data_IF_900137968828
#
_entry.id   IF_900137968828
#
_cell.length_a   1.000
_cell.length_b   1.000
_cell.length_c   1.000
_cell.angle_alpha   90.00
_cell.angle_beta   90.00
_cell.angle_gamma   90.00
#
_symmetry.space_group_name_H-M   'P 1'
#
loop_
_entity.id
_entity.type
_entity.pdbx_description
1 polymer ?
#
# COMPACT_ATOMS: atom_id res chain seq x y z
N UNK A 1 35.01 11.86 13.60
CA UNK A 1 33.80 13.27 13.02
C UNK A 1 33.28 12.56 12.32
N UNK A 2 31.83 12.37 12.09
CA UNK A 2 31.64 11.94 10.57
C UNK A 2 30.89 12.80 9.56
N UNK A 3 31.43 12.20 8.36
CA UNK A 3 31.34 13.13 7.29
C UNK A 3 29.78 13.61 6.88
N UNK A 4 29.94 14.52 6.21
CA UNK A 4 28.24 15.05 5.77
C UNK A 4 27.80 13.93 4.96
N UNK A 5 28.36 13.46 4.27
CA UNK A 5 27.97 11.96 3.33
C UNK A 5 27.25 10.79 4.05
N UNK A 6 28.22 10.41 5.13
CA UNK A 6 27.53 9.60 5.89
C UNK A 6 26.49 10.02 6.76
N UNK A 7 26.46 11.59 7.29
CA UNK A 7 25.24 12.11 8.08
C UNK A 7 23.88 11.38 7.18
N UNK A 8 24.00 12.06 5.73
CA UNK A 8 22.86 12.04 4.58
C UNK A 8 22.29 10.55 4.70
N UNK A 9 23.32 9.68 3.86
CA UNK A 9 23.20 8.16 4.26
C UNK A 9 22.45 7.73 5.20
N UNK A 10 22.64 8.04 6.57
CA UNK A 10 21.80 8.02 7.66
C UNK A 10 20.41 8.46 7.62
N UNK A 11 20.31 9.27 7.42
CA UNK A 11 19.13 10.17 7.03
C UNK A 11 17.76 9.25 5.71
N UNK A 12 18.83 8.97 4.85
CA UNK A 12 17.83 8.18 4.17
C UNK A 12 17.98 6.67 4.17
N UNK A 13 18.62 6.36 4.51
CA UNK A 13 18.67 4.62 5.09
C UNK A 13 17.28 4.70 6.16
N UNK A 14 17.20 5.45 6.80
CA UNK A 14 15.88 6.08 7.84
C UNK A 14 14.68 6.11 7.56
N UNK A 15 14.52 7.03 6.62
CA UNK A 15 13.24 7.40 5.52
C UNK A 15 12.88 5.98 4.67
N UNK A 16 13.81 5.18 4.08
CA UNK A 16 13.91 4.16 3.72
C UNK A 16 13.32 3.32 4.59
N UNK A 17 13.39 3.26 5.72
CA UNK A 17 12.97 2.06 6.75
C UNK A 17 11.61 2.32 7.16
N UNK A 18 11.27 3.63 7.10
CA UNK A 18 9.46 4.16 7.42
C UNK A 18 9.08 3.51 6.90
N UNK A 19 9.29 4.05 5.40
CA UNK A 19 8.37 3.16 3.78
C UNK A 19 8.13 1.93 4.31
N UNK A 20 9.37 1.26 4.31
CA UNK A 20 9.02 -0.34 4.15
C UNK A 20 8.46 -0.46 5.19
N UNK A 21 8.06 -0.26 6.38
CA UNK A 21 7.29 -0.39 7.20
C UNK A 21 6.22 -0.10 7.13
N UNK A 22 5.82 1.41 6.66
CA UNK A 22 4.52 1.45 6.43
C UNK A 22 3.68 0.73 5.62
N UNK A 23 4.42 0.52 4.08
CA UNK A 23 3.99 -0.45 3.22
C UNK A 23 3.69 -1.85 3.77
N UNK A 24 4.10 -2.32 4.43
CA UNK A 24 4.32 -3.57 5.49
C UNK A 24 3.05 -3.42 6.05
N UNK A 25 2.63 -2.47 6.87
CA UNK A 25 1.69 -2.31 7.94
C UNK A 25 0.14 -1.86 6.83
N UNK A 26 0.38 -1.43 6.11
CA UNK A 26 -0.39 -1.05 5.01
C UNK A 26 -1.03 -2.43 4.38
N UNK A 27 -0.22 -3.38 4.21
CA UNK A 27 -0.73 -4.35 3.47
C UNK A 27 -1.16 -5.21 4.65
N UNK A 28 -0.65 -5.50 5.84
CA UNK A 28 -1.52 -6.38 6.77
C UNK A 28 -2.71 -5.82 7.40
N UNK A 29 -2.81 -4.66 7.43
CA UNK A 29 -4.26 -4.02 7.23
C UNK A 29 -5.19 -4.30 6.37
N UNK A 30 -4.73 -4.18 4.83
CA UNK A 30 -5.67 -4.46 3.93
C UNK A 30 -6.16 -6.05 4.21
N UNK A 31 -4.98 -7.02 4.23
CA UNK A 31 -5.77 -8.52 3.80
C UNK A 31 -6.74 -8.51 5.62
N UNK A 32 -6.03 -7.60 6.42
CA UNK A 32 -7.37 -8.01 7.92
C UNK A 32 -8.70 -7.58 7.17
N UNK A 33 -8.56 -6.26 6.97
CA UNK A 33 -10.00 -5.52 6.58
C UNK A 33 -10.67 -6.48 4.94
N UNK A 34 -9.75 -7.09 4.44
CA UNK A 34 -10.25 -7.85 3.27
C UNK A 34 -11.10 -8.88 3.60
N UNK A 35 -10.34 -9.83 4.82
CA UNK A 35 -10.95 -11.22 5.46
C UNK A 35 -11.80 -10.54 6.24
N UNK A 36 -12.46 -9.62 7.13
CA UNK A 36 -13.14 -8.85 7.89
C UNK A 36 -14.91 -9.20 6.71
N UNK A 37 -14.62 -7.82 5.84
CA UNK A 37 -15.86 -7.36 4.86
C UNK A 37 -16.41 -8.91 4.47
N UNK A 38 -15.28 -9.83 3.61
CA UNK A 38 -15.95 -11.02 3.29
C UNK A 38 -16.69 -12.29 4.48
N UNK A 39 -16.31 -11.94 6.28
CA UNK A 39 -16.82 -12.73 6.60
C UNK A 39 -18.05 -12.10 7.23
N UNK A 40 -18.46 -10.64 6.74
CA UNK A 40 -19.39 -10.03 6.97
C UNK A 40 -20.33 -9.98 5.62
N UNK A 41 -19.99 -10.87 4.63
CA UNK A 41 -20.61 -10.72 3.32
C UNK A 41 -20.76 -9.30 2.40
N UNK A 42 -20.06 -8.48 2.94
CA UNK A 42 -19.97 -7.33 2.06
C UNK A 42 -18.28 -7.50 1.68
N UNK A 43 -19.35 -7.13 -0.05
CA UNK A 43 -18.18 -7.13 -1.28
C UNK A 43 -16.61 -5.98 -0.83
N UNK A 44 -15.73 -6.85 -1.05
CA UNK A 44 -14.69 -5.47 -0.41
C UNK A 44 -14.40 -4.48 -1.80
N UNK A 45 -14.06 -3.50 -1.62
CA UNK A 45 -14.04 -2.74 -2.45
C UNK A 45 -12.62 -3.16 -3.57
N UNK A 46 -12.84 -2.20 -4.81
CA UNK A 46 -11.67 -3.05 -5.67
C UNK A 46 -10.16 -2.65 -5.49
N UNK A 47 -10.10 -1.14 -4.91
CA UNK A 47 -8.58 -0.94 -4.15
C UNK A 47 -8.13 -1.77 -2.96
N UNK A 48 -9.07 -2.50 -2.61
CA UNK A 48 -8.64 -3.16 -1.81
C UNK A 48 -8.50 -4.93 -2.00
N UNK A 49 -8.59 -5.44 -3.05
CA UNK A 49 -8.42 -6.51 -3.35
C UNK A 49 -7.45 -7.30 -4.43
N UNK A 50 -6.26 -6.40 -3.94
CA UNK A 50 -5.12 -6.37 -5.12
C UNK A 50 -4.98 -6.26 -6.19
N UNK A 51 -6.18 -5.47 -7.07
CA UNK A 51 -5.74 -5.20 -8.31
C UNK A 51 -5.73 -3.58 -7.91
N UNK A 52 -3.96 -3.63 -8.32
CA UNK A 52 -3.43 -2.65 -8.92
C UNK A 52 -4.72 -2.32 -9.91
N UNK A 53 -4.69 -0.78 -10.01
CA UNK A 53 -5.41 0.03 -10.58
C UNK A 53 -4.19 0.24 -11.70
N UNK A 54 -4.61 -0.96 -12.45
CA UNK A 54 -4.01 -0.93 -14.22
C UNK A 54 -5.36 0.19 -14.97
N UNK A 55 -4.98 1.59 -14.44
CA UNK A 55 -5.65 2.35 -15.18
C UNK A 55 -6.26 1.43 -17.07
N UNK A 56 -7.06 1.50 -17.01
CA UNK A 56 -8.39 1.32 -17.97
C UNK A 56 -9.92 2.07 -17.85
N UNK A 57 -10.10 2.82 -18.10
CA UNK A 57 -11.25 3.66 -18.29
C UNK A 57 -12.53 2.58 -18.52
N UNK A 58 -13.49 2.61 -17.69
CA UNK A 58 -14.84 1.49 -17.63
C UNK A 58 -16.17 2.89 -18.52
N UNK A 59 -15.60 3.56 -19.15
CA UNK A 59 -16.59 4.60 -19.77
C UNK A 59 -16.57 3.97 -21.39
N UNK A 60 -17.43 2.68 -21.18
CA UNK A 60 -18.25 2.46 -22.31
C UNK A 60 -19.14 0.79 -22.27
N UNK A 61 -20.51 1.20 -23.22
CA UNK A 61 -21.36 -0.07 -22.37
C UNK A 61 -22.14 0.41 -21.24
N UNK A 62 -23.50 0.55 -21.65
CA UNK A 62 -24.47 0.99 -22.12
C UNK A 62 -25.60 1.63 -22.86
N UNK A 63 -26.70 1.54 -23.25
CA UNK A 63 -27.54 0.34 -24.65
C UNK A 63 -27.11 -0.25 -25.50
#
# INVERSE_FOLDING_TARGET
MASCEEMLMGIFDTRNRIVRQLKEQQQLFDQALHSSLLLRGIQPPAWLSGARATTVTGDRCHP
#
